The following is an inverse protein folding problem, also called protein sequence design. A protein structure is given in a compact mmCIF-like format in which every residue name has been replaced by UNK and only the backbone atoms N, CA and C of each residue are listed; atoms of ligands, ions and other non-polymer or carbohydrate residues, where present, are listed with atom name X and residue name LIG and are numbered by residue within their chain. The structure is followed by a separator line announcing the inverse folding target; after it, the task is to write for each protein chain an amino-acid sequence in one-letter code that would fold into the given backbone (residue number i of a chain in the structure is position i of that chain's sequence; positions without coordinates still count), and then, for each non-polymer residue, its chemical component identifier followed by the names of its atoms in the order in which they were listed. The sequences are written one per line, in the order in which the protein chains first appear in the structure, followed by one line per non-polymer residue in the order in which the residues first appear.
data_IF_089338384364
#
_entry.id   IF_089338384364
#
_cell.length_a   1.000
_cell.length_b   1.000
_cell.length_c   1.000
_cell.angle_alpha   90.00
_cell.angle_beta   90.00
_cell.angle_gamma   90.00
#
_symmetry.space_group_name_H-M   'P 1'
#
loop_
_entity.id
_entity.type
_entity.pdbx_description
1 polymer ?
#
# COMPACT_ATOMS: atom_id res chain seq x y z
N UNK A 1 15.18 -27.61 -3.26
CA UNK A 1 14.74 -26.26 -3.66
C UNK A 1 13.91 -25.16 -3.34
N UNK A 2 13.96 -24.33 -2.10
CA UNK A 2 13.10 -23.08 -1.83
C UNK A 2 12.91 -22.54 -3.11
N UNK A 3 11.61 -22.67 -3.57
CA UNK A 3 11.03 -21.05 -4.76
C UNK A 3 11.13 -20.05 -3.51
N UNK A 4 12.22 -18.95 -3.81
CA UNK A 4 11.99 -17.90 -3.03
C UNK A 4 11.05 -16.81 -4.07
N UNK A 5 9.55 -17.21 -3.99
CA UNK A 5 8.41 -16.85 -4.62
C UNK A 5 8.44 -15.29 -3.75
N UNK A 6 9.39 -14.62 -3.91
CA UNK A 6 8.80 -12.92 -3.40
C UNK A 6 8.53 -12.33 -4.86
N UNK A 7 7.40 -12.32 -4.45
CA UNK A 7 6.29 -11.37 -5.87
C UNK A 7 7.18 -10.29 -6.31
N UNK A 8 7.90 -10.00 -6.48
CA UNK A 8 8.84 -8.25 -6.63
C UNK A 8 8.43 -8.30 -7.82
N UNK A 9 7.58 -7.54 -7.93
CA UNK A 9 7.01 -6.41 -9.09
C UNK A 9 7.80 -5.78 -9.73
N UNK A 10 8.14 -6.54 -10.82
CA UNK A 10 9.34 -5.46 -12.05
C UNK A 10 8.69 -4.46 -12.59
N UNK A 11 9.57 -3.63 -13.15
CA UNK A 11 9.03 -2.47 -13.78
C UNK A 11 8.64 -2.46 -15.16
N UNK A 12 8.61 -3.75 -15.53
CA UNK A 12 8.14 -4.07 -16.92
C UNK A 12 6.56 -4.52 -16.55
N UNK A 13 6.40 -5.51 -15.48
CA UNK A 13 4.91 -5.81 -14.99
C UNK A 13 4.15 -4.96 -14.68
N UNK A 14 4.66 -3.56 -13.92
CA UNK A 14 3.68 -2.29 -13.55
C UNK A 14 3.48 -1.56 -14.93
N UNK A 15 4.50 -1.68 -15.70
CA UNK A 15 4.34 -0.98 -17.22
C UNK A 15 3.39 -2.11 -18.02
N UNK A 16 3.08 -3.21 -18.25
CA UNK A 16 1.88 -3.92 -18.97
C UNK A 16 0.61 -3.74 -17.99
N UNK A 17 0.61 -3.39 -16.23
CA UNK A 17 -0.38 -2.90 -15.91
C UNK A 17 -1.04 -1.86 -16.30
N UNK A 18 -0.84 -0.94 -16.30
CA UNK A 18 -0.61 0.83 -16.48
C UNK A 18 -1.40 0.79 -18.57
N UNK A 19 -0.44 -0.12 -19.18
CA UNK A 19 -0.60 -0.27 -20.77
C UNK A 19 -2.78 -1.25 -20.51
N UNK A 20 -2.47 -2.24 -19.53
CA UNK A 20 -3.99 -2.50 -19.77
C UNK A 20 -5.31 -1.95 -19.29
N UNK A 21 -4.85 -0.91 -18.39
CA UNK A 21 -5.53 0.28 -18.28
C UNK A 21 -6.10 1.46 -18.87
N UNK A 22 -4.64 1.37 -20.02
CA UNK A 22 -5.20 2.49 -20.77
C UNK A 22 -6.41 2.07 -22.42
N UNK A 23 -6.57 0.69 -22.07
CA UNK A 23 -7.33 0.03 -23.03
C UNK A 23 -9.00 0.02 -22.35
N UNK A 24 -8.79 0.31 -20.95
CA UNK A 24 -10.60 0.14 -20.40
C UNK A 24 -11.21 1.07 -20.83
N UNK A 25 -12.65 0.92 -20.77
CA UNK A 25 -13.29 2.24 -20.70
C UNK A 25 -13.17 3.09 -20.02
N UNK A 26 -13.44 3.02 -18.58
CA UNK A 26 -13.15 3.92 -17.44
C UNK A 26 -11.77 3.75 -17.00
N UNK A 27 -11.15 5.02 -16.71
CA UNK A 27 -10.41 5.41 -16.04
C UNK A 27 -10.18 5.27 -14.54
N UNK A 28 -9.32 4.15 -13.76
CA UNK A 28 -9.39 4.36 -12.44
C UNK A 28 -9.69 5.76 -11.94
N UNK A 29 -11.05 6.20 -11.23
CA UNK A 29 -11.42 7.37 -10.58
C UNK A 29 -10.75 7.18 -9.36
N UNK A 30 -9.88 8.47 -8.92
CA UNK A 30 -8.78 9.00 -7.82
C UNK A 30 -9.46 9.58 -6.64
N UNK A 31 -9.46 9.36 -5.74
CA UNK A 31 -10.02 10.09 -4.59
C UNK A 31 -10.71 10.96 -4.49
N UNK A 32 -12.09 10.72 -5.09
CA UNK A 32 -13.39 11.10 -4.98
C UNK A 32 -14.04 10.20 -3.91
N UNK A 33 -14.65 10.53 -2.53
CA UNK A 33 -15.08 9.70 -1.71
C UNK A 33 -15.98 8.82 -2.21
N UNK A 34 -15.63 7.38 -2.89
CA UNK A 34 -16.85 6.57 -3.03
C UNK A 34 -17.35 6.25 -2.23
N UNK A 35 -18.79 6.48 -2.47
CA UNK A 35 -19.41 6.01 -1.29
C UNK A 35 -19.09 4.62 -0.73
N UNK A 36 -19.29 4.44 1.08
CA UNK A 36 -18.64 3.41 1.38
C UNK A 36 -19.56 1.98 0.84
N UNK A 37 -20.99 2.43 0.08
CA UNK A 37 -21.47 1.11 -0.34
C UNK A 37 -21.42 1.20 -1.81
N UNK A 38 -20.95 1.83 -2.22
CA UNK A 38 -20.08 1.97 -4.00
C UNK A 38 -19.01 1.22 -4.19
N UNK A 39 -18.46 -0.15 -3.18
CA UNK A 39 -17.52 -1.05 -2.98
C UNK A 39 -17.42 -1.73 -4.82
N UNK A 40 -18.26 -1.61 -5.39
CA UNK A 40 -18.34 -2.58 -6.57
C UNK A 40 -18.12 -1.86 -7.69
N UNK A 41 -17.78 -0.68 -7.99
CA UNK A 41 -17.32 0.22 -9.47
C UNK A 41 -16.35 0.07 -9.41
N UNK A 42 -15.26 -0.62 -8.59
CA UNK A 42 -14.01 -0.78 -9.21
C UNK A 42 -13.74 -2.52 -8.57
N UNK A 43 -14.56 -3.31 -8.78
CA UNK A 43 -14.67 -4.82 -9.08
C UNK A 43 -14.59 -5.33 -10.07
N UNK A 44 -12.85 -5.07 -10.23
CA UNK A 44 -12.11 -5.66 -11.13
C UNK A 44 -13.17 -5.62 -12.27
N UNK A 45 -13.14 -4.80 -13.07
CA UNK A 45 -13.12 -4.70 -14.50
C UNK A 45 -12.13 -6.62 -15.16
N UNK A 46 -13.28 -7.27 -15.33
CA UNK A 46 -12.17 -8.43 -15.85
C UNK A 46 -11.48 -8.14 -17.37
N UNK A 47 -11.88 -6.91 -17.70
CA UNK A 47 -10.97 -6.31 -18.89
C UNK A 47 -9.62 -6.03 -18.82
N UNK A 48 -9.03 -5.61 -16.90
CA UNK A 48 -7.83 -5.06 -16.60
C UNK A 48 -6.99 -6.35 -17.29
N UNK A 49 -7.58 -7.28 -15.90
CA UNK A 49 -6.62 -8.76 -15.72
C UNK A 49 -6.92 -9.31 -17.00
N UNK A 50 -8.01 -9.32 -17.69
CA UNK A 50 -7.59 -10.11 -19.13
C UNK A 50 -6.10 -9.31 -20.15
N UNK A 51 -6.24 -8.19 -20.08
CA UNK A 51 -5.92 -7.63 -20.92
C UNK A 51 -3.86 -7.54 -20.61
N UNK A 52 -4.25 -7.40 -19.24
CA UNK A 52 -2.89 -8.16 -18.26
C UNK A 52 -2.22 -9.57 -18.75
N UNK A 53 -2.91 -10.28 -18.28
CA UNK A 53 -2.70 -11.61 -18.95
C UNK A 53 -1.96 -11.55 -20.43
N UNK A 54 -3.06 -10.87 -21.41
CA UNK A 54 -2.17 -10.88 -22.57
C UNK A 54 -1.40 -10.31 -22.82
N UNK A 55 -0.90 -9.41 -22.15
CA UNK A 55 0.19 -8.26 -22.43
C UNK A 55 1.74 -9.40 -22.00
N UNK A 56 1.55 -9.80 -20.47
CA UNK A 56 2.58 -10.80 -20.15
C UNK A 56 2.26 -12.42 -21.09
N UNK A 57 2.30 -12.52 -22.09
CA UNK A 57 2.52 -13.54 -23.19
C UNK A 57 1.32 -14.62 -22.33
N UNK A 58 0.14 -14.19 -21.66
CA UNK A 58 -1.30 -15.57 -22.06
C UNK A 58 -0.47 -16.17 -20.37
N UNK A 59 0.63 -16.17 -19.70
CA UNK A 59 0.57 -16.13 -18.19
C UNK A 59 0.97 -15.93 -16.97
N UNK A 60 0.51 -15.51 -15.97
CA UNK A 60 1.25 -14.60 -15.38
C UNK A 60 1.16 -15.77 -13.68
N UNK A 61 1.94 -15.72 -12.96
CA UNK A 61 1.83 -16.08 -11.66
C UNK A 61 0.57 -15.36 -10.91
N UNK A 62 0.39 -14.26 -10.92
CA UNK A 62 -0.36 -12.83 -10.16
C UNK A 62 -1.82 -13.48 -9.99
N UNK A 63 -2.66 -13.80 -9.30
CA UNK A 63 -3.77 -13.52 -8.54
C UNK A 63 -4.17 -12.41 -9.48
N UNK A 64 -5.70 -12.02 -10.11
CA UNK A 64 -6.89 -11.08 -10.11
C UNK A 64 -6.32 -10.18 -8.77
N UNK A 65 -6.76 -10.81 -7.15
CA UNK A 65 -6.84 -9.71 -6.43
C UNK A 65 -4.93 -9.01 -6.30
N UNK A 66 -3.92 -9.40 -6.55
CA UNK A 66 -2.76 -9.10 -6.40
C UNK A 66 -2.58 -7.83 -7.39
N UNK A 67 -3.15 -8.52 -8.80
CA UNK A 67 -2.78 -6.97 -9.70
C UNK A 67 -3.78 -6.25 -9.44
N UNK A 68 -5.09 -6.06 -8.78
CA UNK A 68 -5.75 -4.95 -8.39
C UNK A 68 -5.42 -4.94 -6.66
N UNK A 69 -4.84 -5.43 -6.10
CA UNK A 69 -3.84 -4.61 -4.76
C UNK A 69 -2.74 -3.54 -5.60
N UNK A 70 -2.11 -4.48 -6.18
CA UNK A 70 -1.11 -3.41 -6.35
C UNK A 70 -1.27 -2.33 -8.06
N UNK A 71 -2.29 -2.42 -8.29
CA UNK A 71 -3.37 -1.12 -9.16
C UNK A 71 -3.66 -0.23 -7.68
N UNK A 72 -4.05 -0.13 -6.88
CA UNK A 72 -4.05 0.30 -5.77
C UNK A 72 -3.38 1.23 -5.73
N UNK A 73 -1.95 0.45 -4.97
CA UNK A 73 -0.74 0.87 -4.16
C UNK A 73 0.29 2.12 -5.58
N UNK A 74 -0.03 1.38 -6.83
CA UNK A 74 0.71 2.32 -7.85
C UNK A 74 -0.31 3.53 -8.03
N UNK A 75 -1.24 3.49 -7.99
CA UNK A 75 -2.19 4.87 -8.24
C UNK A 75 -1.65 5.91 -6.52
N UNK A 76 -1.96 5.20 -5.83
CA UNK A 76 -1.44 6.02 -4.51
C UNK A 76 0.25 6.72 -4.09
N UNK A 77 0.86 6.02 -5.06
CA UNK A 77 2.52 6.24 -4.99
C UNK A 77 2.33 7.46 -6.28
N UNK A 78 1.56 7.77 -7.59
CA UNK A 78 1.64 8.24 -8.41
C UNK A 78 0.97 9.72 -7.53
N UNK A 79 0.10 9.87 -6.95
CA UNK A 79 -0.99 10.83 -6.31
C UNK A 79 -0.05 11.29 -5.25
N UNK A 80 0.77 10.74 -4.20
CA UNK A 80 1.82 10.81 -3.25
C UNK A 80 3.31 11.84 -4.13
N UNK A 81 3.46 10.89 -5.40
CA UNK A 81 4.68 12.03 -6.28
C UNK A 81 3.75 13.45 -6.58
N UNK A 82 3.03 13.22 -6.79
CA UNK A 82 2.28 14.26 -7.70
C UNK A 82 2.33 15.55 -6.95
N UNK A 83 0.98 15.48 -5.25
CA UNK A 83 1.52 15.49 -3.96
C UNK A 83 2.81 16.53 -3.67
N UNK A 84 4.10 15.45 -3.84
CA UNK A 84 5.12 15.84 -3.46
C UNK A 84 5.67 17.19 -4.61
N UNK A 85 5.84 16.97 -6.01
CA UNK A 85 6.24 17.49 -7.14
C UNK A 85 5.10 19.07 -6.88
N UNK A 86 4.41 19.06 -6.26
CA UNK A 86 2.97 20.34 -6.00
C UNK A 86 3.53 21.21 -4.93
N UNK A 87 4.13 20.74 -4.05
CA UNK A 87 4.97 21.12 -3.11
C UNK A 87 6.06 21.61 -3.01
N UNK A 88 5.87 22.68 -3.24
CA UNK A 88 7.49 23.47 -3.67
C UNK A 88 8.31 23.66 -1.90
N UNK A 89 7.81 24.21 -1.02
CA UNK A 89 8.44 23.51 -0.15
C UNK A 89 8.68 22.74 0.88
N UNK A 90 7.83 21.16 0.22
CA UNK A 90 8.74 19.97 0.75
C UNK A 90 9.32 19.13 -0.26
N UNK A 91 9.61 20.11 -1.44
CA UNK A 91 10.57 19.40 -2.67
C UNK A 91 11.55 19.54 -2.42
N UNK A 92 12.26 21.43 -1.86
CA UNK A 92 13.14 21.75 -1.07
C UNK A 92 13.40 22.30 -3.15
N UNK A 93 12.39 22.35 -3.98
CA UNK A 93 12.75 22.25 -5.44
C UNK A 93 13.66 20.91 -6.24
N UNK A 94 13.73 19.97 -5.38
CA UNK A 94 14.71 18.68 -5.96
C UNK A 94 13.03 17.78 -6.83
N UNK A 95 13.77 17.53 -7.55
CA UNK A 95 13.02 16.71 -8.40
C UNK A 95 12.76 15.17 -7.70
N UNK A 96 11.51 14.45 -7.51
CA UNK A 96 11.33 13.17 -6.19
C UNK A 96 12.09 11.68 -7.26
N UNK A 97 12.75 11.86 -8.60
CA UNK A 97 13.20 10.54 -8.87
C UNK A 97 14.81 10.81 -8.79
N UNK A 98 15.35 12.08 -8.60
CA UNK A 98 16.37 12.49 -8.26
C UNK A 98 17.09 12.51 -6.82
N UNK A 99 16.06 12.29 -6.00
CA UNK A 99 16.67 11.47 -4.26
C UNK A 99 17.28 10.55 -4.43
N UNK A 100 17.58 10.31 -3.43
CA UNK A 100 18.29 8.90 -3.07
C UNK A 100 17.12 7.88 -2.53
N UNK A 101 17.04 6.53 -3.00
CA UNK A 101 16.26 5.76 -2.51
C UNK A 101 15.63 5.27 -0.97
N UNK A 102 16.86 6.51 0.04
CA UNK A 102 16.81 6.12 1.09
C UNK A 102 15.87 7.08 1.83
N UNK A 103 16.00 8.53 1.60
CA UNK A 103 15.57 9.81 0.98
C UNK A 103 13.95 9.67 0.93
N UNK A 104 13.56 9.32 -0.33
CA UNK A 104 12.46 8.94 -0.72
C UNK A 104 11.38 7.71 -0.03
N UNK A 105 11.95 6.45 0.89
CA UNK A 105 11.27 5.63 1.83
C UNK A 105 11.55 6.99 3.15
N UNK A 106 12.15 7.71 3.37
CA UNK A 106 11.97 8.53 4.71
C UNK A 106 10.91 9.49 4.24
N UNK A 107 10.84 10.07 3.36
CA UNK A 107 9.33 10.84 2.69
C UNK A 107 8.03 10.31 2.87
N UNK A 108 8.16 9.32 2.32
CA UNK A 108 6.96 8.04 2.49
C UNK A 108 6.47 7.41 4.08
N UNK A 109 7.57 7.38 5.02
CA UNK A 109 7.42 7.22 6.24
C UNK A 109 7.09 8.35 7.18
N UNK A 110 7.32 9.62 6.68
CA UNK A 110 6.80 10.79 7.36
C UNK A 110 5.54 10.79 7.02
N UNK A 111 5.18 10.72 5.64
CA UNK A 111 3.64 11.24 5.62
C UNK A 111 2.42 10.38 6.04
N UNK A 112 3.20 8.83 6.58
CA UNK A 112 1.90 7.94 6.99
C UNK A 112 1.65 6.66 5.99
N UNK A 113 1.61 7.50 5.16
CA UNK A 113 1.23 6.29 3.89
C UNK A 113 1.69 4.69 3.46
N UNK A 114 1.50 3.77 4.49
CA UNK A 114 1.88 2.54 4.27
C UNK A 114 1.21 2.21 2.93
N UNK A 115 0.57 2.58 2.15
CA UNK A 115 0.52 2.03 0.96
C UNK A 115 1.22 2.17 -0.02
N UNK A 116 2.22 3.36 0.11
CA UNK A 116 2.83 4.19 -0.88
C UNK A 116 3.84 3.52 -0.67
N UNK A 117 4.63 2.75 -2.66
CA UNK A 117 5.68 2.08 -3.18
C UNK A 117 6.57 2.76 -3.77
N UNK A 118 7.63 2.59 -4.07
CA UNK A 118 9.11 3.10 -4.76
C UNK A 118 8.43 2.63 -5.79
N UNK A 119 7.97 3.49 -7.33
CA UNK A 119 7.95 3.21 -8.44
C UNK A 119 8.84 4.28 -9.48
N UNK A 120 9.02 3.37 -10.26
CA UNK A 120 10.09 4.26 -11.47
C UNK A 120 9.96 5.37 -12.12
N UNK A 121 10.41 6.13 -12.65
CA UNK A 121 10.47 6.86 -13.46
C UNK A 121 9.22 6.90 -14.60
N UNK A 122 9.89 5.89 -15.26
CA UNK A 122 9.34 5.33 -16.44
C UNK A 122 7.50 4.95 -16.18
N UNK A 123 7.31 4.28 -14.77
CA UNK A 123 5.92 3.88 -14.60
C UNK A 123 5.21 4.96 -14.28
N UNK A 124 5.84 6.09 -13.75
CA UNK A 124 5.14 7.16 -13.20
C UNK A 124 4.46 8.35 -14.09
N UNK A 125 5.83 8.08 -15.34
CA UNK A 125 5.33 9.13 -16.41
C UNK A 125 4.34 8.65 -17.56
N UNK A 126 4.26 7.09 -17.81
CA UNK A 126 3.29 6.69 -18.05
C UNK A 126 1.68 6.83 -17.11
N UNK A 127 1.74 6.66 -16.22
CA UNK A 127 0.55 6.95 -15.29
C UNK A 127 -0.27 8.25 -15.77
N UNK A 128 0.84 8.91 -15.43
CA UNK A 128 0.71 10.50 -15.75
C UNK A 128 -0.11 10.94 -17.31
N UNK A 129 0.67 10.35 -18.36
CA UNK A 129 0.32 10.41 -19.29
C UNK A 129 -1.13 9.76 -19.85
N UNK A 130 -1.26 8.70 -19.04
CA UNK A 130 -2.65 8.06 -18.70
C UNK A 130 -3.84 8.90 -18.67
N UNK A 131 -3.21 10.09 -17.37
CA UNK A 131 -4.38 11.10 -16.70
C UNK A 131 -4.19 12.41 -17.20
N UNK A 132 -3.17 12.80 -18.17
CA UNK A 132 -2.99 13.59 -18.58
C UNK A 132 -3.85 13.79 -20.64
N UNK A 133 -4.00 12.97 -21.03
CA UNK A 133 -4.96 12.34 -22.31
C UNK A 133 -6.36 12.73 -21.94
N UNK A 134 -7.02 12.61 -21.21
CA UNK A 134 -7.96 12.71 -21.02
C UNK A 134 -9.13 13.94 -21.03
N UNK A 135 -8.08 14.73 -20.94
CA UNK A 135 -8.49 16.61 -21.08
C UNK A 135 -8.14 16.86 -22.27
N UNK A 136 -7.67 16.65 -22.85
CA UNK A 136 -7.37 16.72 -24.78
C UNK A 136 -8.38 16.33 -25.51
N UNK A 137 -9.59 16.93 -25.19
CA UNK A 137 -10.90 16.71 -26.03
C UNK A 137 -10.41 16.14 -27.39
N UNK A 138 -10.75 15.20 -27.94
CA UNK A 138 -10.25 14.45 -29.37
C UNK A 138 -10.95 15.41 -30.59
N UNK A 139 -12.06 16.25 -29.95
CA UNK A 139 -12.90 17.21 -30.89
C UNK A 139 -11.87 18.38 -31.22
N UNK A 140 -10.54 18.51 -31.03
CA UNK A 140 -9.87 19.62 -30.84
C UNK A 140 -8.55 19.35 -32.13
N UNK A 141 -8.45 17.65 -32.71
CA UNK A 141 -7.62 17.28 -33.34
C UNK A 141 -8.18 16.89 -35.02
N UNK A 142 -9.41 17.01 -34.73
CA UNK A 142 -10.02 17.23 -36.25
C UNK A 142 -10.00 18.28 -37.29
N UNK A 143 -9.07 19.07 -37.15
CA UNK A 143 -9.53 20.25 -38.19
C UNK A 143 -7.84 21.00 -38.69
N UNK A 144 -6.50 20.40 -39.02
CA UNK A 144 -5.47 20.58 -39.17
C UNK A 144 -4.63 19.46 -40.14
N UNK A 145 -5.92 19.29 -41.05
CA UNK A 145 -5.45 18.33 -42.04
C UNK A 145 -5.96 18.94 -43.65
N UNK A 146 -5.20 20.16 -43.64
CA UNK A 146 -5.24 21.22 -45.06
C UNK A 146 -3.86 21.78 -45.42
N UNK A 147 -3.15 20.32 -46.76
CA UNK A 147 -2.66 20.47 -47.54
C UNK A 147 -1.46 21.96 -47.33
N UNK A 148 -0.31 21.01 -47.50
CA UNK A 148 0.58 22.13 -48.25
C UNK A 148 2.03 20.74 -47.94
N UNK A 149 1.69 21.01 -49.55
CA UNK A 149 2.74 20.14 -50.82
C UNK A 149 3.96 19.91 -50.62
N UNK A 150 4.69 18.94 -50.82
CA UNK A 150 6.05 18.55 -50.45
C UNK A 150 6.89 19.41 -51.79
N UNK A 151 8.02 19.91 -51.37
CA UNK A 151 8.94 20.10 -52.38
C UNK A 151 10.25 19.94 -51.80
N UNK A 152 11.13 18.94 -53.13
CA UNK A 152 12.24 18.42 -52.98
C UNK A 152 13.46 19.31 -53.03
N UNK A 153 14.27 18.93 -52.09
CA UNK A 153 15.57 19.44 -52.68
C UNK A 153 16.29 19.33 -51.04
N UNK A 154 16.91 17.85 -51.07
CA UNK A 154 18.85 17.85 -52.11
C UNK A 154 19.55 18.20 -51.53
N UNK A 155 20.69 17.93 -50.67
CA UNK A 155 21.71 17.93 -50.50
C UNK A 155 22.09 17.54 -48.70
N UNK A 156 22.61 16.70 -48.49
CA UNK A 156 24.26 15.83 -48.20
C UNK A 156 24.87 16.67 -47.72
N UNK A 157 25.63 16.39 -46.32
CA UNK A 157 26.98 16.71 -45.69
C UNK A 157 27.22 15.52 -44.47
N UNK A 158 28.17 14.49 -45.02
CA UNK A 158 29.20 13.97 -44.07
C UNK A 158 29.10 15.03 -42.72
N UNK A 159 29.85 14.37 -41.79
CA UNK A 159 30.83 14.67 -40.52
C UNK A 159 30.74 13.70 -39.40
N UNK A 160 32.37 13.01 -39.17
CA UNK A 160 32.64 13.05 -38.01
C UNK A 160 32.59 12.40 -37.11
N UNK A 161 33.24 10.92 -36.94
CA UNK A 161 33.83 9.74 -36.25
C UNK A 161 34.33 10.71 -35.29
N UNK A 162 33.63 11.03 -33.79
CA UNK A 162 35.15 11.22 -32.81
C UNK A 162 34.99 9.90 -31.75
N UNK A 163 36.18 9.08 -31.49
CA UNK A 163 36.90 8.19 -30.96
C UNK A 163 37.29 9.60 -29.42
N UNK A 164 37.26 9.12 -28.46
CA UNK A 164 38.34 9.45 -27.51
C UNK A 164 37.85 8.29 -26.30
N UNK A 165 39.13 7.08 -26.20
CA UNK A 165 39.87 7.60 -25.59
C UNK A 165 40.27 8.00 -24.38
N UNK A 166 40.94 6.82 -23.37
CA UNK A 166 41.65 6.82 -22.26
C UNK A 166 41.55 7.92 -21.15
N UNK A 167 40.69 7.10 -19.92
CA UNK A 167 41.79 7.82 -18.47
C UNK A 167 41.65 7.08 -17.33
N UNK A 168 41.63 5.33 -16.64
CA UNK A 168 42.65 5.83 -16.09
C UNK A 168 42.60 7.16 -14.62
N UNK A 169 42.76 6.12 -13.45
CA UNK A 169 43.30 6.97 -12.55
C UNK A 169 42.72 6.26 -11.35
N UNK A 170 43.25 5.99 -10.04
CA UNK A 170 43.44 5.99 -8.89
C UNK A 170 42.14 5.28 -8.11
N UNK A 171 42.60 4.18 -7.39
CA UNK A 171 42.11 3.75 -6.01
C UNK A 171 43.13 5.00 -5.49
N UNK A 172 42.23 5.38 -4.28
CA UNK A 172 42.97 5.51 -2.51
C UNK A 172 41.70 5.16 -1.76
N UNK A 173 42.92 4.35 -0.91
CA UNK A 173 42.60 4.20 0.22
C UNK A 173 42.89 5.24 1.30
N UNK A 174 42.18 5.80 1.98
CA UNK A 174 42.18 6.26 3.05
C UNK A 174 41.39 5.48 4.52
N UNK A 175 42.22 5.04 5.18
CA UNK A 175 41.89 4.59 6.59
C UNK A 175 41.59 5.67 7.48
N UNK A 176 40.76 6.42 7.90
CA UNK A 176 40.63 7.34 9.19
C UNK A 176 40.07 6.99 10.09
N UNK A 177 40.76 6.34 10.93
CA UNK A 177 41.00 6.17 12.43
C UNK A 177 40.22 7.20 13.36
N UNK A 178 39.38 7.39 13.55
CA UNK A 178 38.84 8.13 14.87
C UNK A 178 38.94 7.66 15.94
N UNK A 179 39.54 7.88 17.01
CA UNK A 179 38.90 7.89 18.38
C UNK A 179 38.87 8.96 19.11
N UNK A 180 38.00 8.66 19.82
CA UNK A 180 37.92 9.78 21.12
C UNK A 180 36.93 11.34 20.95
N UNK A 181 36.09 11.47 21.53
CA UNK A 181 35.23 12.20 21.57
C UNK A 181 33.96 12.15 22.71
N UNK A 182 33.87 12.51 24.07
CA UNK A 182 32.68 12.59 24.90
C UNK A 182 32.52 14.07 24.74
N UNK A 183 31.27 14.27 24.19
CA UNK A 183 30.54 15.55 24.21
C UNK A 183 28.84 15.65 24.88
N UNK A 184 28.98 15.43 25.68
CA UNK A 184 27.66 15.68 26.56
C UNK A 184 27.40 17.63 26.19
N UNK A 185 27.07 17.99 24.97
CA UNK A 185 26.44 18.68 24.17
C UNK A 185 24.95 19.35 24.25
N UNK A 186 24.20 19.66 25.20
CA UNK A 186 22.81 19.79 25.67
C UNK A 186 22.12 19.85 23.87
N UNK A 187 21.28 19.60 24.05
CA UNK A 187 19.95 19.30 22.83
C UNK A 187 18.99 19.88 23.36
N UNK A 188 19.25 21.19 23.36
CA UNK A 188 18.36 21.93 23.08
C UNK A 188 17.09 22.21 21.81
N UNK A 189 16.14 21.93 21.46
CA UNK A 189 15.59 22.61 20.56
C UNK A 189 15.45 22.49 19.17
N UNK A 190 16.00 21.28 18.54
CA UNK A 190 15.83 20.93 17.34
C UNK A 190 14.10 20.73 17.07
N UNK A 191 13.09 22.20 17.42
CA UNK A 191 11.78 22.16 16.95
C UNK A 191 11.80 21.50 15.61
N UNK A 192 11.24 20.38 15.43
CA UNK A 192 11.30 20.05 14.09
C UNK A 192 9.39 20.70 13.85
N UNK A 193 9.84 21.58 12.79
CA UNK A 193 8.79 22.71 12.29
C UNK A 193 7.91 21.58 11.73
N UNK A 194 6.35 21.42 12.24
CA UNK A 194 5.11 20.49 12.21
C UNK A 194 4.89 20.34 10.85
N UNK A 195 5.36 19.31 10.50
CA UNK A 195 4.65 19.54 9.12
C UNK A 195 3.93 19.96 8.59
N UNK A 196 3.24 20.68 7.40
CA UNK A 196 2.17 20.94 6.69
C UNK A 196 1.25 19.85 6.73
N UNK A 197 -0.07 19.66 7.83
CA UNK A 197 -0.68 18.72 7.64
C UNK A 197 -1.23 18.92 6.45
N UNK A 198 -1.13 18.14 5.81
CA UNK A 198 -1.90 17.75 4.33
C UNK A 198 -3.00 17.67 4.23
N UNK A 199 -3.65 18.57 4.31
CA UNK A 199 -5.13 18.79 4.11
C UNK A 199 -5.76 18.25 3.00
N UNK A 200 -5.42 16.88 2.51
CA UNK A 200 -5.82 15.94 1.93
C UNK A 200 -5.93 14.68 2.70
N UNK A 201 -7.35 14.58 3.22
CA UNK A 201 -7.69 13.61 4.22
C UNK A 201 -7.84 12.27 3.34
N UNK A 202 -6.42 11.86 3.65
CA UNK A 202 -5.67 10.45 3.38
C UNK A 202 -6.49 9.32 4.24
N UNK A 203 -7.70 9.60 4.44
CA UNK A 203 -8.57 8.57 5.39
C UNK A 203 -7.58 7.29 5.79
N UNK A 204 -7.21 7.25 7.16
CA UNK A 204 -6.78 5.63 7.54
C UNK A 204 -7.70 4.83 7.25
N UNK A 205 -7.86 4.08 6.49
CA UNK A 205 -8.50 3.11 6.42
C UNK A 205 -8.01 2.30 7.34
N UNK A 206 -8.74 1.78 8.45
CA UNK A 206 -9.03 0.73 9.17
C UNK A 206 -8.96 -0.44 9.26
N UNK A 207 -8.17 -0.96 8.26
CA UNK A 207 -8.09 -2.54 7.74
C UNK A 207 -8.87 -3.54 9.02
N UNK A 208 -10.52 -3.81 8.84
CA UNK A 208 -10.91 -4.60 9.89
C UNK A 208 -10.62 -5.58 9.66
N UNK A 209 -9.07 -6.21 9.72
CA UNK A 209 -8.87 -7.77 9.51
C UNK A 209 -9.60 -8.57 9.74
N UNK A 210 -10.37 -9.23 8.75
CA UNK A 210 -11.42 -10.48 9.26
C UNK A 210 -10.57 -12.06 8.97
N UNK A 211 -10.23 -11.90 10.86
CA UNK A 211 -9.45 -13.35 10.86
C UNK A 211 -10.89 -14.56 10.81
N UNK A 212 -10.50 -14.96 9.84
CA UNK A 212 -11.02 -16.67 9.48
C UNK A 212 -10.92 -17.24 10.82
N UNK A 213 -11.88 -17.30 11.57
CA UNK A 213 -11.80 -18.11 12.81
C UNK A 213 -11.90 -19.53 12.08
N UNK A 214 -10.74 -20.45 11.99
CA UNK A 214 -10.62 -22.04 11.64
C UNK A 214 -11.08 -21.80 13.17
N UNK A 215 -11.82 -23.11 13.43
CA UNK A 215 -13.19 -23.67 14.87
C UNK A 215 -12.82 -24.97 14.22
N UNK A 216 -11.73 -25.68 14.67
CA UNK A 216 -11.50 -27.05 15.01
C UNK A 216 -12.84 -27.06 15.67
N UNK A 217 -13.71 -28.16 15.87
CA UNK A 217 -15.10 -28.68 16.58
C UNK A 217 -14.78 -29.93 16.19
N UNK A 218 -14.07 -30.00 17.79
CA UNK A 218 -14.03 -31.80 17.73
C UNK A 218 -15.52 -32.57 18.23
N UNK A 219 -15.38 -33.37 17.32
CA UNK A 219 -16.61 -34.56 16.90
C UNK A 219 -17.20 -34.95 17.68
N UNK A 220 -18.44 -34.67 18.11
CA UNK A 220 -18.91 -35.32 19.42
C UNK A 220 -20.33 -36.08 18.12
N UNK A 221 -19.55 -37.15 18.44
CA UNK A 221 -20.52 -38.46 17.85
C UNK A 221 -21.95 -38.46 18.43
N UNK A 222 -22.87 -38.21 17.68
CA UNK A 222 -24.65 -38.85 18.56
C UNK A 222 -25.51 -39.67 17.65
N UNK A 223 -26.55 -40.40 18.14
CA UNK A 223 -26.59 -41.39 17.15
C UNK A 223 -28.23 -40.84 16.33
N UNK A 224 -28.72 -41.40 15.05
CA UNK A 224 -29.57 -41.06 14.13
C UNK A 224 -30.81 -41.37 15.26
N UNK A 225 -31.87 -40.28 15.48
CA UNK A 225 -32.82 -40.22 16.07
C UNK A 225 -33.93 -40.53 14.83
N UNK A 226 -34.42 -41.62 14.11
CA UNK A 226 -35.82 -41.28 13.21
C UNK A 226 -36.79 -40.61 13.71
N UNK A 227 -37.67 -39.97 13.41
CA UNK A 227 -38.87 -39.63 13.32
C UNK A 227 -39.31 -39.14 12.13
N UNK A 228 -40.35 -39.34 11.52
CA UNK A 228 -41.56 -38.53 11.06
C UNK A 228 -41.77 -37.40 10.10
N UNK A 229 -41.98 -38.13 8.98
CA UNK A 229 -42.66 -36.95 8.26
C UNK A 229 -44.17 -36.82 8.61
N UNK A 230 -44.69 -35.42 9.13
CA UNK A 230 -46.09 -34.94 8.72
C UNK A 230 -46.10 -33.89 8.22
N UNK A 231 -47.04 -33.84 6.93
CA UNK A 231 -46.98 -33.06 5.77
C UNK A 231 -48.14 -31.99 6.63
N UNK A 232 -47.69 -30.84 6.52
CA UNK A 232 -49.21 -30.22 7.63
C UNK A 232 -48.71 -28.57 6.52
N UNK A 233 -49.82 -28.80 5.49
CA UNK A 233 -50.60 -28.01 4.11
C UNK A 233 -51.25 -27.11 5.12
N UNK A 234 -50.91 -26.04 6.43
CA UNK A 234 -51.52 -24.96 6.66
C UNK A 234 -51.77 -23.38 5.46
N UNK A 235 -53.26 -23.39 5.62
CA UNK A 235 -53.59 -22.16 4.49
C UNK A 235 -53.15 -20.70 5.42
N UNK A 236 -51.98 -19.99 4.09
CA UNK A 236 -51.78 -18.64 4.55
C UNK A 236 -53.23 -17.69 4.27
N UNK A 237 -53.30 -17.51 6.14
CA UNK A 237 -53.98 -16.51 6.47
C UNK A 237 -53.32 -15.21 6.52
N UNK A 238 -53.34 -14.20 6.00
CA UNK A 238 -52.64 -13.08 5.87
C UNK A 238 -52.99 -11.82 7.39
N UNK A 239 -52.59 -12.52 8.06
CA UNK A 239 -52.98 -11.68 9.72
C UNK A 239 -52.36 -10.22 9.12
N UNK A 240 -53.28 -9.28 9.47
CA UNK A 240 -52.53 -7.78 8.88
C UNK A 240 -52.63 -7.62 10.78
N UNK A 241 -51.46 -7.47 11.02
CA UNK A 241 -50.54 -7.01 11.62
C UNK A 241 -51.03 -5.54 12.44
N UNK A 242 -51.84 -5.20 13.37
CA UNK A 242 -51.47 -4.12 13.49
C UNK A 242 -52.04 -3.59 14.85
N UNK A 243 -50.55 -3.98 15.49
CA UNK A 243 -50.38 -3.59 17.03
C UNK A 243 -48.67 -2.77 17.08
N UNK A 244 -49.17 -1.50 17.29
CA UNK A 244 -47.66 -1.04 17.49
C UNK A 244 -47.04 -1.09 18.34
N UNK A 245 -47.18 -2.18 19.30
CA UNK A 245 -46.56 -2.35 20.52
C UNK A 245 -45.06 -3.78 19.90
N UNK A 246 -45.63 -4.36 18.54
CA UNK A 246 -44.75 -5.36 17.66
C UNK A 246 -43.38 -4.20 17.62
N UNK A 247 -43.30 -2.79 17.36
CA UNK A 247 -42.12 -1.98 16.42
C UNK A 247 -41.48 -1.94 17.93
N UNK A 248 -41.63 -1.56 18.91
CA UNK A 248 -41.02 -0.92 20.27
C UNK A 248 -40.04 -2.08 20.64
N UNK A 249 -41.08 -3.53 20.52
CA UNK A 249 -40.46 -4.97 21.08
C UNK A 249 -38.74 -5.35 19.68
N UNK A 250 -39.29 -5.30 18.92
CA UNK A 250 -38.16 -4.89 17.95
C UNK A 250 -36.76 -4.18 18.11
N UNK A 251 -37.10 -2.83 18.37
CA UNK A 251 -36.45 -1.91 18.64
C UNK A 251 -35.58 -1.96 19.73
N UNK A 252 -36.12 -2.80 20.84
CA UNK A 252 -35.89 -3.20 22.05
C UNK A 252 -34.60 -4.33 21.72
N UNK A 253 -34.97 -5.00 21.16
CA UNK A 253 -34.16 -5.99 20.87
C UNK A 253 -32.59 -5.97 19.92
N UNK A 254 -33.32 -4.97 19.00
CA UNK A 254 -31.66 -4.63 18.05
C UNK A 254 -30.84 -3.64 18.99
N UNK A 255 -31.62 -2.94 19.94
CA UNK A 255 -30.89 -1.75 20.73
C UNK A 255 -29.77 -2.47 21.83
N UNK A 256 -30.21 -3.33 21.77
CA UNK A 256 -29.80 -4.41 23.31
C UNK A 256 -28.71 -5.64 22.07
N UNK A 257 -29.09 -5.88 20.85
CA UNK A 257 -28.00 -6.51 20.49
C UNK A 257 -26.86 -5.98 19.65
N UNK A 258 -27.09 -4.12 19.70
CA UNK A 258 -26.00 -3.39 19.56
C UNK A 258 -25.46 -2.97 20.69
N UNK A 259 -26.05 -3.26 21.58
CA UNK A 259 -25.12 -2.80 22.93
C UNK A 259 -24.10 -3.50 23.10
N UNK A 260 -24.32 -4.92 23.08
CA UNK A 260 -23.78 -6.21 23.33
C UNK A 260 -22.54 -6.39 22.44
N UNK A 261 -22.75 -6.24 21.50
CA UNK A 261 -21.63 -5.69 20.34
C UNK A 261 -20.63 -4.94 20.31
N UNK A 262 -21.10 -3.86 20.68
CA UNK A 262 -20.42 -2.44 21.29
C UNK A 262 -19.66 -3.10 22.45
N UNK A 263 -19.89 -3.54 23.50
CA UNK A 263 -19.50 -3.66 24.62
C UNK A 263 -17.85 -5.10 24.16
N UNK A 264 -19.11 -5.72 23.72
CA UNK A 264 -17.65 -6.99 23.45
C UNK A 264 -16.62 -6.12 22.47
N UNK A 265 -16.71 -5.62 21.84
CA UNK A 265 -15.93 -5.07 20.84
C UNK A 265 -14.62 -4.08 21.64
N UNK A 266 -15.71 -3.41 22.72
CA UNK A 266 -14.76 -2.18 23.68
C UNK A 266 -13.90 -3.71 24.24
N UNK A 267 -14.19 -4.81 25.07
CA UNK A 267 -13.77 -5.76 25.61
C UNK A 267 -12.48 -6.09 24.90
N UNK A 268 -12.66 -6.25 23.48
CA UNK A 268 -11.95 -6.92 22.79
C UNK A 268 -10.69 -6.23 22.46
N UNK A 269 -10.98 -4.98 22.31
CA UNK A 269 -9.60 -3.64 22.13
C UNK A 269 -8.76 -3.58 23.45
N UNK A 270 -9.52 -4.03 24.46
CA UNK A 270 -9.00 -3.88 26.07
C UNK A 270 -7.96 -5.36 26.25
N UNK A 271 -8.64 -5.88 25.52
CA UNK A 271 -7.71 -7.31 25.90
C UNK A 271 -6.02 -7.00 24.78
N UNK A 272 -6.46 -6.77 23.55
CA UNK A 272 -5.82 -6.60 22.69
C UNK A 272 -4.62 -5.35 23.04
N UNK A 273 -4.98 -4.58 23.63
CA UNK A 273 -4.17 -3.65 24.46
C UNK A 273 -3.56 -3.90 25.42
N UNK A 274 -3.59 -4.89 26.16
CA UNK A 274 -2.80 -5.69 27.26
C UNK A 274 -2.12 -6.71 27.04
N UNK A 275 -2.37 -7.44 25.98
CA UNK A 275 -1.54 -8.32 25.44
C UNK A 275 -0.35 -7.41 24.82
N UNK A 276 -0.85 -6.42 23.64
CA UNK A 276 0.63 -5.73 23.91
C UNK A 276 1.42 -4.84 24.69
N UNK A 277 0.98 -4.42 26.02
CA UNK A 277 1.43 -4.24 26.89
C UNK A 277 2.39 -5.44 27.63
N UNK A 278 1.79 -7.01 27.49
CA UNK A 278 2.51 -7.89 28.11
C UNK A 278 3.56 -7.97 27.61
N UNK A 279 3.83 -8.12 25.95
CA UNK A 279 4.65 -8.31 24.89
C UNK A 279 5.34 -6.93 25.32
N UNK A 280 5.92 -5.82 24.87
CA UNK A 280 6.94 -5.00 25.51
C UNK A 280 7.17 -4.89 26.91
N UNK A 281 6.67 -5.68 28.08
CA UNK A 281 6.94 -5.93 29.18
C UNK A 281 8.40 -7.31 29.12
N UNK A 282 7.86 -8.38 28.84
CA UNK A 282 8.22 -9.45 28.06
C UNK A 282 9.97 -8.87 27.56
N UNK A 283 9.70 -8.42 26.15
CA UNK A 283 11.06 -8.06 25.47
C UNK A 283 11.97 -6.87 26.27
N UNK A 284 11.09 -5.84 27.41
CA UNK A 284 12.39 -5.18 28.49
C UNK A 284 12.96 -6.37 28.87
N UNK A 285 11.81 -6.97 29.32
CA UNK A 285 12.65 -8.14 30.60
C UNK A 285 13.99 -9.25 29.73
N UNK A 286 13.37 -9.58 28.83
CA UNK A 286 14.57 -10.22 27.72
C UNK A 286 16.20 -9.26 27.64
N UNK A 287 16.05 -8.31 27.36
CA UNK A 287 16.97 -7.25 27.03
C UNK A 287 17.27 -7.12 28.12
N UNK A 288 16.44 -6.97 29.35
CA UNK A 288 17.39 -6.42 30.84
C UNK A 288 18.38 -7.76 31.01
N UNK A 289 17.78 -8.83 30.80
CA UNK A 289 18.83 -9.93 31.10
C UNK A 289 20.12 -9.99 30.45
N UNK A 290 19.71 -9.95 28.99
CA UNK A 290 20.70 -10.38 28.40
C UNK A 290 21.75 -9.31 28.51
N UNK A 291 21.79 -8.01 28.96
CA UNK A 291 22.97 -7.07 28.99
C UNK A 291 23.06 -7.49 30.14
N UNK A 292 22.57 -7.86 31.22
CA UNK A 292 23.14 -8.55 32.25
C UNK A 292 23.89 -9.44 32.24
N UNK A 293 23.86 -10.48 31.03
CA UNK A 293 24.61 -11.79 31.34
C UNK A 293 26.29 -11.00 30.38
N UNK A 294 25.97 -10.18 29.29
CA UNK A 294 27.17 -9.50 28.39
C UNK A 294 28.02 -8.66 29.97
N UNK A 295 26.95 -8.22 30.30
CA UNK A 295 27.90 -7.14 31.41
C UNK A 295 28.55 -8.14 32.44
N UNK A 296 28.56 -9.57 32.88
CA UNK A 296 28.82 -10.51 33.43
C UNK A 296 29.95 -11.31 32.72
N UNK A 297 30.02 -11.31 31.86
CA UNK A 297 30.84 -11.70 30.88
C UNK A 297 31.96 -10.82 30.54
N UNK A 298 31.63 -9.42 30.31
CA UNK A 298 32.27 -8.65 30.17
C UNK A 298 33.77 -8.34 31.66
N UNK A 299 32.92 -8.30 32.82
CA UNK A 299 33.34 -8.68 34.13
C UNK A 299 34.46 -9.93 34.51
N UNK A 300 34.28 -11.04 34.06
CA UNK A 300 34.72 -12.42 33.72
C UNK A 300 36.09 -12.18 32.71
N UNK A 301 36.10 -11.54 31.82
CA UNK A 301 37.04 -11.36 30.88
C UNK A 301 38.22 -10.44 31.52
N UNK A 302 38.15 -9.12 31.88
CA UNK A 302 38.46 -8.25 32.55
C UNK A 302 39.05 -8.79 33.86
N UNK A 303 38.49 -9.74 34.57
CA UNK A 303 39.09 -9.81 35.96
C UNK A 303 40.21 -11.62 35.79
N UNK A 304 39.87 -12.12 34.43
CA UNK A 304 40.87 -12.99 33.79
C UNK A 304 42.12 -12.15 32.97
N UNK A 305 42.76 -11.21 32.48
CA UNK A 305 43.36 -10.59 32.07
C UNK A 305 44.55 -9.57 33.10
N UNK A 306 43.87 -9.69 34.36
CA UNK A 306 44.70 -9.02 35.39
C UNK A 306 45.63 -9.72 36.14
N UNK A 307 45.73 -11.16 36.06
CA UNK A 307 46.38 -12.35 36.38
C UNK A 307 47.41 -12.43 35.39
#
# INVERSE_FOLDING_TARGET
MRAMGATNWTTEDLLWLVQAWSGAPQPPHFGEKQDVNATSAFSADPGIYSRFMALSGGSTKRSVATVRKRTEVVLDSHAFIRAFHADREWSEGRDWFSLSVGEQRARMRTAGSRQVQLIDAKVFAAVDAFFGTTDTSPAAVASKTATVAPKASVEDEENQEEESDASDLKEEKASSSSDGGKDEGDSEGRRQKPYPKFRGSWISREETSKRSSDSESEEETQPPAEEEEEEERESKKRRRVSSDDGLEEILTRQSRSLANFLSERASERSRERELSRQEREADRRFWTKERAKDRALLRELFARRGR
#
